data_IF_267944261402
#
_entry.id   IF_267944261402
#
_cell.length_a   1.000
_cell.length_b   1.000
_cell.length_c   1.000
_cell.angle_alpha   90.00
_cell.angle_beta   90.00
_cell.angle_gamma   90.00
#
_symmetry.space_group_name_H-M   'P 1'
#
loop_
_entity.id
_entity.type
_entity.pdbx_description
1 polymer ?
#
# COMPACT_ATOMS: atom_id res chain seq x y z
N UNK A 1 -8.58 -27.40 34.36
CA UNK A 1 -6.76 -27.11 33.46
C UNK A 1 -6.44 -25.35 33.52
N UNK A 2 -5.11 -25.10 34.01
CA UNK A 2 -5.00 -23.57 33.59
C UNK A 2 -4.11 -24.26 32.19
N UNK A 3 -4.49 -23.22 31.88
CA UNK A 3 -3.78 -23.01 30.22
C UNK A 3 -2.35 -23.05 30.47
N UNK A 4 -1.25 -23.65 30.04
CA UNK A 4 0.07 -23.21 30.07
C UNK A 4 0.39 -22.60 29.29
N UNK A 5 0.46 -20.87 29.33
CA UNK A 5 0.44 -20.34 28.24
C UNK A 5 1.46 -19.67 28.41
N UNK A 6 2.67 -20.44 28.13
CA UNK A 6 4.27 -20.53 27.67
C UNK A 6 4.15 -20.02 26.29
N UNK A 7 4.53 -18.59 26.81
CA UNK A 7 4.58 -17.56 25.18
C UNK A 7 6.21 -17.55 25.31
N UNK A 8 6.77 -17.37 23.83
CA UNK A 8 7.75 -16.68 23.68
C UNK A 8 7.91 -15.62 22.70
N UNK A 9 9.21 -14.62 23.63
CA UNK A 9 9.21 -13.27 23.02
C UNK A 9 10.51 -13.21 22.17
N UNK A 10 10.45 -13.25 21.00
CA UNK A 10 11.26 -12.56 19.86
C UNK A 10 12.02 -11.64 19.70
N UNK A 11 12.68 -10.93 19.61
CA UNK A 11 13.21 -9.60 19.02
C UNK A 11 13.32 -9.72 17.67
N UNK A 12 12.92 -8.75 16.75
CA UNK A 12 12.92 -8.73 15.18
C UNK A 12 13.77 -7.54 15.06
N UNK A 13 13.96 -6.91 13.81
CA UNK A 13 14.93 -5.80 13.22
C UNK A 13 13.60 -4.67 13.63
N UNK A 14 11.96 -4.53 13.31
CA UNK A 14 11.38 -3.70 13.33
C UNK A 14 10.79 -3.15 14.80
N UNK A 15 10.77 -4.65 15.36
CA UNK A 15 9.75 -5.16 16.45
C UNK A 15 9.77 -5.94 16.75
N UNK A 16 8.62 -6.52 18.00
CA UNK A 16 8.91 -7.92 19.05
C UNK A 16 7.66 -8.79 18.54
N UNK A 17 8.20 -9.95 18.15
CA UNK A 17 7.02 -11.34 17.69
C UNK A 17 6.99 -11.66 19.39
N UNK A 18 5.48 -11.98 19.76
CA UNK A 18 4.62 -12.48 20.71
C UNK A 18 4.55 -13.69 19.70
N UNK A 19 4.50 -15.13 20.56
CA UNK A 19 4.43 -16.42 19.64
C UNK A 19 3.91 -17.78 20.99
N UNK A 20 2.58 -18.01 21.10
CA UNK A 20 2.06 -18.76 22.07
C UNK A 20 2.17 -20.36 21.42
N UNK A 21 2.18 -21.46 22.29
CA UNK A 21 2.26 -22.48 22.04
C UNK A 21 1.32 -22.70 20.99
N UNK A 22 -0.14 -21.95 21.14
CA UNK A 22 -1.15 -22.83 20.17
C UNK A 22 -0.61 -22.10 18.58
N UNK A 23 -0.22 -21.09 18.62
CA UNK A 23 0.62 -20.35 17.25
C UNK A 23 -0.06 -19.24 17.17
N UNK A 24 -0.86 -19.26 18.26
CA UNK A 24 -1.44 -17.30 18.01
C UNK A 24 -0.05 -16.68 18.30
N UNK A 25 -0.04 -15.49 17.36
CA UNK A 25 1.17 -13.98 17.26
C UNK A 25 0.39 -13.09 17.59
N UNK A 26 1.96 -12.00 18.12
CA UNK A 26 0.96 -10.37 18.14
C UNK A 26 2.67 -10.21 17.60
N UNK A 27 2.74 -9.24 16.17
CA UNK A 27 3.81 -8.70 15.67
C UNK A 27 3.85 -7.35 16.68
N UNK A 28 4.28 -6.70 17.17
CA UNK A 28 4.48 -4.95 17.34
C UNK A 28 5.50 -4.50 17.43
N UNK A 29 5.22 -3.36 16.04
CA UNK A 29 6.27 -2.54 15.76
C UNK A 29 7.04 -1.47 16.78
N UNK A 30 8.20 -1.59 16.93
CA UNK A 30 8.97 -0.79 17.64
C UNK A 30 8.91 1.27 17.98
N UNK A 31 8.34 1.47 18.41
CA UNK A 31 8.45 3.08 18.89
C UNK A 31 9.05 3.89 17.60
N UNK A 32 8.81 4.72 17.25
CA UNK A 32 9.91 5.20 16.22
C UNK A 32 10.15 5.08 14.93
N UNK A 33 9.36 3.71 14.85
CA UNK A 33 9.85 2.81 13.48
C UNK A 33 9.43 3.31 12.42
N UNK A 34 10.34 4.26 11.22
CA UNK A 34 9.50 5.20 9.88
C UNK A 34 9.08 4.05 9.04
N UNK A 35 8.17 4.25 8.37
CA UNK A 35 7.81 3.47 6.63
C UNK A 35 9.11 3.27 6.11
N UNK A 36 9.68 3.85 5.31
CA UNK A 36 11.19 4.28 4.91
C UNK A 36 11.92 3.47 5.49
N UNK A 37 12.14 3.40 6.68
CA UNK A 37 13.48 1.98 6.98
C UNK A 37 12.99 0.67 7.40
N UNK A 38 11.49 0.59 6.81
CA UNK A 38 11.41 -0.51 6.78
C UNK A 38 11.90 -1.12 5.08
N UNK A 39 13.02 -1.73 4.98
CA UNK A 39 13.22 -1.97 3.67
C UNK A 39 13.74 -3.53 3.48
N UNK A 40 13.32 -4.92 4.44
CA UNK A 40 13.29 -5.73 4.40
C UNK A 40 11.85 -6.92 4.96
N UNK A 41 11.46 -7.54 4.80
CA UNK A 41 10.34 -8.34 5.26
C UNK A 41 11.27 -9.15 6.52
N UNK A 42 10.23 -9.43 7.39
CA UNK A 42 10.45 -10.15 8.71
C UNK A 42 10.05 -11.31 9.09
N UNK A 43 10.45 -12.43 8.53
CA UNK A 43 10.83 -13.60 8.21
C UNK A 43 11.36 -14.43 9.79
N UNK A 44 10.46 -15.01 10.77
CA UNK A 44 11.12 -15.77 11.67
C UNK A 44 10.96 -17.58 11.50
N UNK A 45 12.20 -17.87 11.60
CA UNK A 45 12.43 -19.49 11.43
C UNK A 45 12.19 -19.79 13.07
N UNK A 46 11.31 -20.97 12.89
CA UNK A 46 11.13 -21.59 14.37
C UNK A 46 10.72 -23.42 14.26
N UNK A 47 12.03 -24.00 14.98
CA UNK A 47 11.93 -25.42 15.64
C UNK A 47 10.66 -26.33 16.27
N UNK A 48 10.32 -26.99 16.07
CA UNK A 48 9.69 -27.71 16.78
C UNK A 48 10.49 -28.91 17.28
N UNK A 49 10.61 -29.43 18.48
CA UNK A 49 11.24 -30.78 19.23
C UNK A 49 10.32 -31.25 19.71
N UNK A 50 9.92 -32.58 18.94
CA UNK A 50 8.73 -33.56 19.99
C UNK A 50 9.87 -34.24 21.30
N UNK A 51 9.32 -34.99 21.83
CA UNK A 51 9.64 -35.87 23.17
C UNK A 51 10.62 -36.96 22.59
N UNK A 52 10.43 -37.57 21.42
CA UNK A 52 11.49 -38.63 20.79
C UNK A 52 12.60 -38.05 20.06
N UNK A 53 13.02 -36.43 19.86
CA UNK A 53 14.04 -36.19 19.77
C UNK A 53 13.46 -35.84 17.77
N UNK A 54 12.60 -35.94 17.78
CA UNK A 54 12.32 -35.38 15.90
C UNK A 54 12.33 -34.25 16.10
N UNK A 55 12.76 -33.89 15.44
CA UNK A 55 12.45 -31.97 14.58
C UNK A 55 11.79 -31.39 13.49
N UNK A 56 10.85 -30.74 13.52
CA UNK A 56 10.21 -30.11 12.30
C UNK A 56 10.57 -28.43 12.20
N UNK A 57 10.75 -27.83 11.21
CA UNK A 57 10.85 -26.23 11.09
C UNK A 57 10.00 -25.73 10.02
N UNK A 58 9.39 -24.62 10.76
CA UNK A 58 8.43 -23.51 9.80
C UNK A 58 8.93 -22.17 9.45
N UNK A 59 8.87 -21.29 8.80
CA UNK A 59 8.73 -19.75 9.01
C UNK A 59 7.52 -19.24 9.02
N UNK A 60 7.27 -18.11 10.20
CA UNK A 60 6.47 -17.16 10.34
C UNK A 60 6.88 -15.70 9.34
N UNK A 61 6.44 -15.47 8.36
CA UNK A 61 6.55 -14.02 8.11
C UNK A 61 5.89 -13.65 8.22
N UNK A 62 5.82 -12.29 8.83
CA UNK A 62 4.98 -10.74 8.59
C UNK A 62 5.19 -10.13 7.83
N UNK A 63 3.85 -10.13 7.43
CA UNK A 63 3.44 -9.57 5.90
C UNK A 63 2.58 -8.12 6.60
N UNK A 64 3.48 -6.87 6.58
CA UNK A 64 2.91 -5.59 6.78
C UNK A 64 2.15 -4.93 5.53
N UNK A 65 1.00 -4.62 5.93
CA UNK A 65 0.75 -3.39 4.49
C UNK A 65 0.22 -2.10 4.97
N UNK A 66 0.99 -1.34 4.68
CA UNK A 66 0.85 0.67 5.37
C UNK A 66 0.23 0.75 4.52
N UNK A 67 -0.86 1.51 4.46
CA UNK A 67 -1.62 2.47 4.39
C UNK A 67 -1.58 3.57 4.75
N UNK A 68 -1.38 4.64 3.64
CA UNK A 68 -1.06 6.06 4.05
C UNK A 68 -2.24 6.88 3.26
N UNK A 69 -2.83 7.88 3.99
CA UNK A 69 -3.63 8.74 3.26
C UNK A 69 -2.93 10.35 2.66
N UNK A 70 -3.35 10.24 1.92
CA UNK A 70 -2.72 12.02 1.08
C UNK A 70 -3.46 12.78 2.01
N UNK A 71 -3.04 14.26 1.60
CA UNK A 71 -3.39 15.51 2.34
C UNK A 71 -3.45 16.47 1.51
N UNK A 72 -4.40 17.79 1.55
CA UNK A 72 -4.07 18.56 0.89
C UNK A 72 -2.67 19.37 0.49
N UNK A 73 -1.66 18.88 0.98
CA UNK A 73 -0.19 19.15 0.78
C UNK A 73 0.02 18.33 -0.56
N UNK A 74 1.09 18.76 -0.84
CA UNK A 74 2.14 17.76 -1.93
C UNK A 74 2.96 17.39 -0.95
N UNK A 75 2.53 16.08 -0.96
CA UNK A 75 2.95 14.99 -0.02
C UNK A 75 4.36 14.60 -0.88
N UNK A 76 5.61 13.97 -0.25
CA UNK A 76 6.57 12.99 -0.62
C UNK A 76 6.63 11.59 -0.19
N UNK A 77 6.29 10.63 -0.73
CA UNK A 77 6.16 9.66 -0.03
C UNK A 77 7.42 8.49 -0.27
N UNK A 78 7.62 7.94 0.46
CA UNK A 78 8.93 6.51 0.25
C UNK A 78 8.56 5.35 1.20
N UNK A 79 7.48 4.39 0.19
CA UNK A 79 7.31 3.27 0.81
C UNK A 79 8.13 2.32 1.82
N UNK A 80 7.16 1.24 2.14
CA UNK A 80 8.05 0.26 2.85
C UNK A 80 8.73 -0.75 2.08
N UNK A 81 9.06 -2.37 2.64
CA UNK A 81 9.38 -3.16 1.94
C UNK A 81 8.03 -4.37 1.52
N UNK A 82 7.10 -4.06 2.06
CA UNK A 82 6.03 -4.18 1.71
C UNK A 82 5.10 -3.52 0.63
N UNK A 83 3.74 -4.73 0.37
CA UNK A 83 3.20 -3.73 -0.69
C UNK A 83 2.23 -2.55 -0.05
N UNK A 84 3.11 -1.47 -0.33
CA UNK A 84 2.12 -0.21 0.46
C UNK A 84 0.81 0.79 -0.20
N UNK A 85 -0.36 1.13 0.40
CA UNK A 85 -1.21 1.77 0.10
C UNK A 85 -1.35 3.15 0.12
N UNK A 86 -1.66 4.25 -0.85
CA UNK A 86 -1.52 5.64 -0.92
C UNK A 86 -3.00 5.71 -1.32
N UNK A 87 -3.67 6.31 -0.56
CA UNK A 87 -5.43 6.54 0.41
C UNK A 87 -5.48 8.11 -0.56
N UNK A 88 -6.54 8.23 -1.25
CA UNK A 88 -7.07 9.48 -2.05
C UNK A 88 -8.03 9.84 -1.22
N UNK A 89 -8.09 10.66 -0.12
CA UNK A 89 -10.01 11.15 0.51
C UNK A 89 -10.56 12.07 -0.20
N UNK A 90 -12.12 11.96 -0.06
CA UNK A 90 -12.77 13.76 -0.57
C UNK A 90 -12.42 14.15 0.64
N UNK A 91 -11.13 15.27 0.42
CA UNK A 91 -11.47 16.22 1.45
C UNK A 91 -12.25 17.74 0.81
N UNK A 92 -12.34 18.10 -0.44
CA UNK A 92 -12.86 18.65 -0.80
C UNK A 92 -14.19 18.93 -2.31
N UNK A 93 -14.93 18.83 -2.19
CA UNK A 93 -16.30 18.10 -3.19
C UNK A 93 -15.86 19.06 -4.95
N UNK A 94 -15.45 20.16 -4.30
CA UNK A 94 -15.40 21.07 -5.69
C UNK A 94 -13.91 21.63 -6.21
N UNK A 95 -12.81 20.69 -5.99
CA UNK A 95 -11.77 20.39 -6.13
C UNK A 95 -11.27 19.32 -6.97
N UNK A 96 -10.57 19.70 -8.18
CA UNK A 96 -10.50 18.74 -9.28
C UNK A 96 -9.57 17.49 -8.93
N UNK A 97 -8.71 17.33 -8.14
CA UNK A 97 -8.30 16.54 -7.30
C UNK A 97 -8.47 15.67 -5.67
N UNK A 98 -10.13 16.38 -5.53
CA UNK A 98 -10.86 16.50 -3.81
C UNK A 98 -10.51 16.85 -3.21
N UNK A 99 -9.39 17.80 -3.36
CA UNK A 99 -8.59 18.64 -2.32
C UNK A 99 -7.49 17.95 -1.92
N UNK A 100 -7.00 17.34 -3.03
CA UNK A 100 -5.85 16.55 -2.47
C UNK A 100 -4.29 17.11 -2.89
N UNK A 101 -2.96 17.41 -2.75
CA UNK A 101 -2.06 17.88 -3.24
C UNK A 101 -1.78 16.81 -4.33
N UNK A 102 -0.67 17.44 -5.02
CA UNK A 102 0.08 17.05 -6.44
C UNK A 102 1.26 16.29 -5.52
N UNK A 103 0.94 14.79 -5.47
CA UNK A 103 2.15 14.02 -4.67
C UNK A 103 2.87 13.30 -5.64
N UNK A 104 4.19 12.79 -4.56
CA UNK A 104 5.18 12.41 -5.40
C UNK A 104 5.51 11.04 -4.51
N UNK A 105 5.57 10.02 -5.30
CA UNK A 105 5.88 8.64 -4.62
C UNK A 105 7.37 8.27 -5.09
N UNK A 106 8.47 8.22 -4.55
CA UNK A 106 10.02 7.88 -5.04
C UNK A 106 9.98 6.45 -5.29
N UNK A 107 9.28 5.67 -4.63
CA UNK A 107 10.12 4.02 -4.21
C UNK A 107 9.06 3.25 -4.88
N UNK A 108 7.74 3.83 -5.79
CA UNK A 108 6.28 3.12 -5.98
C UNK A 108 6.74 1.57 -6.89
N UNK A 109 6.02 0.53 -6.32
CA UNK A 109 6.53 -0.77 -6.81
C UNK A 109 5.97 -1.94 -7.72
N UNK A 110 5.45 -2.00 -8.52
CA UNK A 110 4.75 -3.27 -9.08
C UNK A 110 5.16 -4.39 -7.88
N UNK A 111 6.33 -5.06 -7.93
CA UNK A 111 6.78 -6.11 -7.28
C UNK A 111 6.72 -6.54 -5.99
N UNK A 112 6.51 -4.96 -5.38
CA UNK A 112 6.14 -5.07 -3.65
C UNK A 112 4.67 -5.36 -3.67
N UNK A 113 3.88 -5.30 -4.45
CA UNK A 113 2.01 -4.81 -4.43
C UNK A 113 1.64 -3.54 -4.33
N UNK A 114 2.59 -2.58 -4.10
CA UNK A 114 2.28 -1.10 -4.10
C UNK A 114 0.70 -0.98 -4.37
N UNK A 115 -0.26 0.27 -4.09
CA UNK A 115 -1.31 0.56 -4.41
C UNK A 115 -1.54 2.19 -4.43
N UNK A 116 -2.58 2.57 -5.42
CA UNK A 116 -3.21 3.87 -5.49
C UNK A 116 -4.29 3.94 -5.39
N UNK A 117 -4.76 4.27 -3.98
CA UNK A 117 -6.47 4.28 -3.91
C UNK A 117 -7.11 5.33 -4.12
N UNK A 118 -7.71 5.73 -4.95
CA UNK A 118 -8.82 6.73 -5.19
C UNK A 118 -10.57 6.53 -5.43
N UNK A 119 -10.81 5.61 -4.55
CA UNK A 119 -12.30 4.86 -4.41
C UNK A 119 -13.38 6.62 -4.11
N UNK A 120 -12.89 7.03 -3.57
CA UNK A 120 -13.84 8.33 -3.47
C UNK A 120 -13.83 9.53 -4.19
N UNK A 121 -13.12 9.49 -5.25
CA UNK A 121 -12.56 10.39 -6.00
C UNK A 121 -13.62 10.75 -7.24
N UNK A 122 -13.78 9.20 -7.78
CA UNK A 122 -14.73 9.42 -9.14
C UNK A 122 -16.70 10.05 -8.37
N UNK A 123 -16.44 10.71 -9.76
CA UNK A 123 -18.18 11.02 -9.68
C UNK A 123 -19.23 10.37 -11.07
N UNK A 124 -19.99 9.41 -10.91
CA UNK A 124 -20.80 9.05 -12.10
C UNK A 124 -19.68 8.22 -13.31
N UNK A 125 -18.65 7.54 -12.13
CA UNK A 125 -17.45 6.01 -12.93
C UNK A 125 -18.78 4.58 -12.88
N UNK A 126 -18.87 4.36 -14.21
CA UNK A 126 -19.65 3.28 -13.48
C UNK A 126 -19.07 1.66 -13.63
N UNK A 127 -17.91 2.32 -13.36
CA UNK A 127 -17.11 0.56 -12.93
C UNK A 127 -16.80 -0.52 -13.97
N UNK A 128 -17.06 0.29 -15.14
CA UNK A 128 -16.27 -0.27 -16.23
C UNK A 128 -14.93 0.06 -16.89
N UNK A 129 -13.87 -1.05 -16.88
CA UNK A 129 -12.55 -0.76 -17.54
C UNK A 129 -11.92 0.12 -18.62
N UNK A 130 -13.63 -0.27 -19.63
CA UNK A 130 -13.60 0.22 -21.06
C UNK A 130 -13.71 2.15 -20.97
N UNK A 131 -14.41 2.92 -19.76
CA UNK A 131 -14.17 4.61 -19.77
C UNK A 131 -13.60 4.95 -18.78
N UNK A 132 -12.88 3.75 -17.95
CA UNK A 132 -11.86 4.21 -17.02
C UNK A 132 -10.79 5.31 -17.53
N UNK A 133 -10.82 5.50 -18.58
CA UNK A 133 -9.70 6.61 -19.36
C UNK A 133 -10.01 7.61 -19.59
N UNK A 134 -11.71 7.99 -19.56
CA UNK A 134 -12.09 9.08 -19.37
C UNK A 134 -11.82 10.25 -18.17
N UNK A 135 -11.75 8.98 -16.97
CA UNK A 135 -11.23 9.52 -15.14
C UNK A 135 -9.84 9.70 -14.95
N UNK A 136 -8.96 8.47 -15.66
CA UNK A 136 -8.03 8.47 -15.06
C UNK A 136 -6.68 8.62 -16.17
N UNK A 137 -6.14 9.64 -16.22
CA UNK A 137 -4.99 9.97 -17.52
C UNK A 137 -3.74 9.17 -16.82
N UNK A 138 -2.94 8.44 -17.21
CA UNK A 138 -1.64 8.20 -17.17
C UNK A 138 -0.72 8.61 -18.31
N UNK A 139 0.21 9.38 -18.03
CA UNK A 139 1.43 9.13 -19.20
C UNK A 139 3.10 9.43 -18.25
N UNK A 140 3.66 9.08 -19.04
CA UNK A 140 5.13 9.36 -18.79
C UNK A 140 5.65 10.21 -18.97
N UNK A 141 6.42 10.90 -18.10
CA UNK A 141 7.30 11.96 -17.71
C UNK A 141 8.54 11.99 -17.87
N UNK A 142 9.46 12.40 -18.39
CA UNK A 142 11.17 11.50 -18.61
C UNK A 142 11.38 10.00 -18.07
N UNK A 143 11.65 9.95 -16.33
CA UNK A 143 11.68 8.60 -16.43
C UNK A 143 10.59 8.31 -15.72
N UNK A 144 9.45 9.12 -14.99
CA UNK A 144 8.37 9.24 -14.61
C UNK A 144 6.70 8.38 -14.89
N UNK A 145 6.15 8.02 -14.24
CA UNK A 145 4.61 8.01 -14.60
C UNK A 145 3.65 9.11 -13.53
N UNK A 146 3.51 10.09 -14.70
CA UNK A 146 2.04 10.73 -13.93
C UNK A 146 0.96 10.22 -14.54
N UNK A 147 0.11 10.37 -12.65
CA UNK A 147 -1.47 9.50 -12.86
C UNK A 147 -2.51 10.84 -12.43
N UNK A 148 -2.75 11.59 -13.11
CA UNK A 148 -3.86 12.75 -13.53
C UNK A 148 -5.70 12.09 -13.15
N UNK A 149 -6.40 12.60 -12.40
CA UNK A 149 -7.93 12.39 -11.97
C UNK A 149 -8.78 13.43 -13.11
N UNK A 150 -10.02 13.43 -13.75
CA UNK A 150 -10.78 13.60 -13.95
C UNK A 150 -11.81 13.42 -13.30
N UNK A 151 -12.54 14.41 -12.43
CA UNK A 151 -13.43 13.18 -11.27
C UNK A 151 -15.03 13.06 -11.80
N UNK A 152 -14.96 13.63 -12.86
CA UNK A 152 -16.21 13.31 -13.99
C UNK A 152 -16.44 13.19 -14.74
N UNK A 153 -15.17 12.45 -15.62
CA UNK A 153 -14.66 11.60 -16.82
C UNK A 153 -14.84 12.83 -17.96
N UNK A 154 -16.15 12.50 -18.62
CA UNK A 154 -16.19 13.15 -20.31
C UNK A 154 -17.50 14.62 -19.20
N UNK A 155 -17.37 14.75 -17.89
CA UNK A 155 -18.33 15.64 -17.84
C UNK A 155 -17.37 17.35 -18.14
N UNK A 156 -18.02 18.39 -17.52
CA UNK A 156 -17.41 19.60 -17.82
C UNK A 156 -17.43 20.08 -16.24
N UNK A 157 -17.61 19.57 -14.98
CA UNK A 157 -17.45 20.22 -13.52
C UNK A 157 -15.94 20.12 -13.32
N UNK A 158 -15.15 19.37 -13.69
CA UNK A 158 -13.64 19.11 -13.81
C UNK A 158 -13.41 19.06 -14.61
N UNK A 159 -11.75 19.04 -14.64
CA UNK A 159 -10.97 19.13 -16.01
C UNK A 159 -9.52 17.62 -14.65
N UNK A 160 -9.23 17.08 -15.98
CA UNK A 160 -7.92 16.08 -15.60
C UNK A 160 -6.87 16.90 -14.87
N UNK A 161 -6.31 16.94 -13.52
CA UNK A 161 -5.25 17.30 -12.71
C UNK A 161 -4.56 16.38 -12.65
N UNK A 162 -3.47 16.62 -12.50
CA UNK A 162 -2.44 15.90 -11.44
C UNK A 162 -2.39 15.38 -10.44
N UNK A 163 -2.09 14.38 -10.33
CA UNK A 163 -2.87 13.76 -8.50
C UNK A 163 -1.37 13.11 -7.58
N UNK A 164 -0.94 12.01 -9.01
CA UNK A 164 0.70 11.75 -8.40
C UNK A 164 1.31 11.27 -9.31
N UNK A 165 2.97 11.75 -9.25
CA UNK A 165 4.29 11.11 -9.58
C UNK A 165 4.35 10.11 -9.29
N UNK A 166 4.59 9.18 -10.05
CA UNK A 166 5.66 8.09 -9.51
C UNK A 166 7.43 8.00 -10.19
N UNK A 167 7.97 7.85 -9.43
CA UNK A 167 9.46 8.48 -9.66
C UNK A 167 10.07 7.17 -9.64
N UNK A 168 11.03 7.06 -11.52
CA UNK A 168 11.69 6.31 -11.36
C UNK A 168 11.09 5.30 -12.00
N UNK A 169 9.79 5.07 -12.48
CA UNK A 169 8.89 4.00 -12.59
C UNK A 169 7.90 4.39 -14.02
N UNK A 170 7.94 3.63 -14.77
CA UNK A 170 7.28 3.90 -16.46
C UNK A 170 6.17 3.11 -16.73
N UNK A 171 5.24 3.29 -16.27
CA UNK A 171 3.49 2.36 -16.08
C UNK A 171 2.71 2.96 -17.00
N UNK A 172 1.77 2.41 -17.68
CA UNK A 172 -0.05 2.43 -18.87
C UNK A 172 -0.25 2.27 -17.73
N UNK A 173 -2.08 3.32 -17.67
CA UNK A 173 -2.84 2.78 -17.01
C UNK A 173 -3.25 1.37 -16.94
N UNK A 174 -2.70 0.39 -18.01
CA UNK A 174 -3.47 -0.99 -18.25
C UNK A 174 -2.06 -1.79 -17.74
N UNK A 175 -0.98 -0.83 -17.37
CA UNK A 175 -0.27 -1.98 -16.21
C UNK A 175 -0.65 -2.00 -15.15
N UNK A 176 -1.56 -0.96 -14.65
CA UNK A 176 -1.92 -0.50 -13.14
C UNK A 176 -3.12 -1.97 -12.86
N UNK A 177 -4.18 -1.12 -13.95
CA UNK A 177 -5.07 -1.76 -13.66
C UNK A 177 -4.98 -3.34 -13.67
N UNK A 178 -4.10 -4.15 -14.34
CA UNK A 178 -4.02 -6.04 -14.90
C UNK A 178 -3.28 -6.48 -13.34
N UNK A 179 -2.55 -5.50 -12.57
CA UNK A 179 -1.94 -6.05 -11.26
C UNK A 179 -2.19 -5.41 -9.83
N UNK A 180 -3.69 -4.91 -10.49
CA UNK A 180 -4.55 -4.31 -8.91
C UNK A 180 -3.72 -3.12 -8.27
N UNK A 181 -2.36 -2.41 -9.06
CA UNK A 181 -1.93 -1.34 -8.33
C UNK A 181 -2.84 -0.12 -8.17
N UNK A 182 -4.03 0.21 -9.19
CA UNK A 182 -5.17 1.49 -9.06
C UNK A 182 -6.20 0.55 -8.55
N UNK A 183 -7.17 1.51 -7.00
CA UNK A 183 -8.00 1.10 -6.82
C UNK A 183 -9.30 1.76 -6.95
N UNK A 184 -10.36 1.69 -7.78
CA UNK A 184 -10.73 3.26 -7.98
C UNK A 184 -12.48 3.27 -7.78
N UNK A 185 -12.70 2.20 -6.40
CA UNK A 185 -13.50 1.72 -6.13
C UNK A 185 -14.72 0.54 -6.94
N UNK A 186 -15.87 0.19 -6.10
CA UNK A 186 -16.82 -0.56 -7.05
C UNK A 186 -18.28 -0.54 -6.42
#
# INVERSE_FOLDING_TARGET
AAANTTSATIQGHYGTLQINLDGAYTYTLNNGVAMSSITSKEVFTYQLDDKMGHTDSATLTIDMAPQIVSTNQNDVLIGSAYGDTLIYHLLNGADATGGNGADRWQNFSTAQGDKIDIHELLTGWDHQAATLGNFVQVHTSGANTVISVDRDGVGSAFKSTDLVTLENVQLTLNDLLQNNHLITGG
#
